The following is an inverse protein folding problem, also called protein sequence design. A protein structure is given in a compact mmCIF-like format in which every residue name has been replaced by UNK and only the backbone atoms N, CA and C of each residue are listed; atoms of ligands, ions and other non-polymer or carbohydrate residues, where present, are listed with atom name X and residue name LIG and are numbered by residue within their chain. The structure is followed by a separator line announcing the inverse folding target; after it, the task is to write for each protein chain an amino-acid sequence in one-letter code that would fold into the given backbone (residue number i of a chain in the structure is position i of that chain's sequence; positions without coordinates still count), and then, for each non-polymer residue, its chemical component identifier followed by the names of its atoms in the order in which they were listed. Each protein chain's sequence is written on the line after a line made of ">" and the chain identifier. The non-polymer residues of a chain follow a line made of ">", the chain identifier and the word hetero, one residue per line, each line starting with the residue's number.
data_IF_205633134430
#
_entry.id   IF_205633134430
#
_cell.length_a   1.000
_cell.length_b   1.000
_cell.length_c   1.000
_cell.angle_alpha   90.00
_cell.angle_beta   90.00
_cell.angle_gamma   90.00
#
_symmetry.space_group_name_H-M   'P 1'
#
loop_
_entity.id
_entity.type
_entity.pdbx_description
1 polymer ?
#
# COMPACT_ATOMS: atom_id res chain seq x y z
N UNK A 1 12.22 -7.24 8.28
CA UNK A 1 10.95 -7.52 7.61
C UNK A 1 11.40 -8.54 6.53
N UNK A 2 12.10 -8.02 5.86
CA UNK A 2 12.95 -8.79 4.23
C UNK A 2 13.61 -9.65 5.11
N UNK A 3 14.29 -9.96 5.25
CA UNK A 3 15.19 -10.94 6.14
C UNK A 3 14.68 -12.02 6.58
N UNK A 4 12.94 -11.50 6.92
CA UNK A 4 12.43 -13.10 7.70
C UNK A 4 11.91 -13.71 6.31
N UNK A 5 11.27 -12.75 5.40
CA UNK A 5 10.82 -13.44 4.21
C UNK A 5 12.08 -14.36 3.88
N UNK A 6 13.00 -13.91 3.70
CA UNK A 6 14.29 -14.24 2.91
C UNK A 6 14.83 -15.70 3.43
N UNK A 7 14.83 -15.56 5.05
CA UNK A 7 14.67 -16.72 5.86
C UNK A 7 13.83 -17.70 6.02
N UNK A 8 12.46 -18.15 5.39
CA UNK A 8 11.49 -18.56 5.30
C UNK A 8 10.72 -18.83 6.72
N UNK A 9 10.37 -17.81 7.65
CA UNK A 9 10.18 -17.58 8.78
C UNK A 9 8.80 -17.70 8.68
N UNK A 10 7.99 -18.37 9.50
CA UNK A 10 6.57 -18.76 9.40
C UNK A 10 5.83 -17.91 11.05
N UNK A 11 6.72 -17.79 11.79
CA UNK A 11 6.18 -17.32 13.06
C UNK A 11 5.85 -15.74 12.69
N UNK A 12 5.22 -14.95 11.90
CA UNK A 12 4.92 -13.71 11.74
C UNK A 12 3.88 -13.99 10.65
N UNK A 13 2.73 -13.33 10.30
CA UNK A 13 1.81 -13.36 9.52
C UNK A 13 1.89 -11.71 8.58
N UNK A 14 1.67 -11.50 7.58
CA UNK A 14 1.96 -10.26 6.50
C UNK A 14 0.42 -10.08 6.14
N UNK A 15 0.26 -9.00 6.58
CA UNK A 15 -1.38 -8.52 6.00
C UNK A 15 -1.04 -7.33 4.86
N UNK A 16 -1.84 -7.65 4.09
CA UNK A 16 -2.22 -6.69 2.73
C UNK A 16 -3.28 -6.12 2.88
N UNK A 17 -3.41 -4.89 3.32
CA UNK A 17 -4.73 -4.32 3.07
C UNK A 17 -5.76 -3.69 1.98
N UNK A 18 -5.11 -3.77 1.33
CA UNK A 18 -5.24 -3.31 -0.24
C UNK A 18 -6.35 -4.39 -1.21
N UNK A 19 -6.97 -3.62 -2.17
CA UNK A 19 -7.68 -3.88 -2.99
C UNK A 19 -7.61 -5.52 -3.94
N UNK A 20 -8.23 -6.42 -4.12
CA UNK A 20 -8.14 -7.53 -4.96
C UNK A 20 -7.12 -7.15 -5.97
N UNK A 21 -7.81 -5.94 -6.91
CA UNK A 21 -6.52 -5.65 -8.06
C UNK A 21 -4.96 -5.36 -7.62
N UNK A 22 -5.39 -4.78 -6.85
CA UNK A 22 -3.89 -3.63 -6.30
C UNK A 22 -2.95 -4.98 -5.75
N UNK A 23 -3.54 -5.95 -4.86
CA UNK A 23 -3.25 -7.60 -4.82
C UNK A 23 -2.47 -8.02 -5.52
N UNK A 24 -3.25 -8.76 -6.75
CA UNK A 24 -3.28 -9.57 -7.70
C UNK A 24 -2.03 -8.79 -8.81
N UNK A 25 -1.92 -7.32 -8.76
CA UNK A 25 -0.72 -6.60 -9.71
C UNK A 25 0.56 -6.41 -9.37
N UNK A 26 0.18 -6.85 -7.62
CA UNK A 26 1.03 -6.84 -7.03
C UNK A 26 1.46 -7.26 -5.39
N UNK A 27 2.27 -7.75 -4.91
CA UNK A 27 2.29 -8.03 -3.02
C UNK A 27 3.59 -8.43 -2.49
N UNK A 28 3.91 -7.93 -1.55
CA UNK A 28 4.93 -8.42 -1.02
C UNK A 28 5.05 -9.88 -0.51
N UNK A 29 5.82 -11.03 -1.34
CA UNK A 29 5.71 -12.49 -1.12
C UNK A 29 5.39 -12.92 0.15
N UNK A 30 4.65 -13.84 0.70
CA UNK A 30 3.53 -14.96 1.75
C UNK A 30 2.79 -13.56 2.40
N UNK A 31 2.30 -12.66 1.67
CA UNK A 31 1.54 -11.51 2.09
C UNK A 31 0.24 -11.86 2.10
N UNK A 32 -1.08 -12.30 2.93
CA UNK A 32 -1.93 -12.79 3.07
C UNK A 32 -3.32 -11.49 2.83
N UNK A 33 -3.71 -11.46 1.64
CA UNK A 33 -5.44 -10.10 1.79
C UNK A 33 -6.35 -10.51 1.98
N UNK A 34 -6.42 -9.16 3.20
CA UNK A 34 -7.39 -8.96 4.17
C UNK A 34 -7.76 -7.56 4.24
N UNK A 35 -8.72 -6.93 3.78
CA UNK A 35 -9.31 -5.94 3.60
C UNK A 35 -9.29 -5.54 5.64
N UNK A 36 -9.56 -4.07 5.13
CA UNK A 36 -10.21 -3.89 6.50
C UNK A 36 -10.95 -3.50 7.31
N UNK A 37 -12.07 -4.29 6.81
CA UNK A 37 -13.41 -4.21 7.45
C UNK A 37 -13.33 -5.74 7.64
N UNK A 38 -12.53 -6.73 6.95
CA UNK A 38 -12.80 -8.16 7.63
C UNK A 38 -11.76 -8.58 9.01
N UNK A 39 -10.55 -7.27 9.04
CA UNK A 39 -9.61 -8.14 10.20
C UNK A 39 -10.18 -8.56 11.31
N UNK A 40 -10.95 -7.60 11.73
CA UNK A 40 -11.44 -8.06 13.26
C UNK A 40 -12.07 -9.20 13.30
N UNK A 41 -12.57 -9.94 12.48
CA UNK A 41 -13.23 -11.60 12.27
C UNK A 41 -12.02 -12.52 11.83
N UNK A 42 -10.72 -11.96 11.00
CA UNK A 42 -10.06 -12.82 9.86
C UNK A 42 -9.62 -13.78 11.06
N UNK A 43 -9.65 -14.57 12.35
CA UNK A 43 -8.95 -15.63 13.01
C UNK A 43 -7.42 -15.14 12.90
N UNK A 44 -7.01 -14.09 13.34
CA UNK A 44 -5.77 -13.38 13.86
C UNK A 44 -5.34 -14.55 15.08
N UNK A 45 -4.48 -14.70 15.45
CA UNK A 45 -4.19 -15.07 17.33
C UNK A 45 -3.41 -14.22 18.16
N UNK A 46 -4.12 -13.48 19.59
CA UNK A 46 -3.50 -12.11 19.80
C UNK A 46 -1.81 -12.08 20.39
N UNK A 47 -1.02 -13.32 20.43
CA UNK A 47 0.01 -14.21 20.16
C UNK A 47 0.69 -14.14 19.19
N UNK A 48 0.65 -13.57 18.26
CA UNK A 48 1.04 -13.81 16.65
C UNK A 48 1.80 -12.44 16.65
N UNK A 49 2.92 -12.32 15.73
CA UNK A 49 3.28 -11.21 15.12
C UNK A 49 2.39 -10.99 13.79
N UNK A 50 2.34 -9.79 14.15
CA UNK A 50 1.00 -9.39 12.79
C UNK A 50 1.95 -8.11 11.98
N UNK A 51 2.44 -8.18 10.90
CA UNK A 51 3.00 -6.79 10.25
C UNK A 51 1.89 -6.62 8.78
N UNK A 52 1.46 -5.36 8.90
CA UNK A 52 0.32 -4.80 8.21
C UNK A 52 0.96 -3.67 7.42
N UNK A 53 0.37 -3.69 5.97
CA UNK A 53 1.00 -2.65 4.96
C UNK A 53 -0.50 -2.64 3.64
N UNK A 54 -0.20 -0.92 3.53
CA UNK A 54 -1.11 -0.47 2.27
C UNK A 54 -0.30 0.00 1.86
N UNK A 55 -0.59 0.50 0.18
CA UNK A 55 0.25 1.02 -0.27
C UNK A 55 1.11 2.52 0.41
N UNK A 56 0.28 3.31 1.06
CA UNK A 56 1.07 4.29 1.98
C UNK A 56 1.03 3.86 3.58
N UNK A 57 1.10 4.56 4.42
CA UNK A 57 1.15 4.64 5.75
C UNK A 57 -0.85 4.42 6.71
N UNK A 58 -1.87 5.24 5.87
CA UNK A 58 -2.93 5.58 6.24
C UNK A 58 -4.11 4.75 7.05
N UNK A 59 -4.01 3.95 6.37
CA UNK A 59 -4.97 2.85 6.65
C UNK A 59 -4.04 1.43 7.04
N UNK A 60 -3.00 1.18 6.80
CA UNK A 60 -2.21 0.55 7.87
C UNK A 60 -1.77 0.94 9.66
N UNK A 61 -2.09 2.24 9.98
CA UNK A 61 -2.31 2.82 11.10
C UNK A 61 -3.53 2.41 11.59
N UNK A 62 -4.95 2.66 10.92
CA UNK A 62 -6.21 2.64 11.14
C UNK A 62 -6.37 0.93 11.62
N UNK A 63 -5.79 0.37 11.07
CA UNK A 63 -5.56 -1.21 11.09
C UNK A 63 -4.72 -1.81 12.77
N UNK A 64 -3.77 -1.14 12.64
CA UNK A 64 -2.94 -1.02 13.83
C UNK A 64 -3.49 -0.74 14.91
N UNK A 65 -4.09 0.19 15.05
CA UNK A 65 -5.09 1.06 15.98
C UNK A 65 -6.46 -0.65 16.35
N UNK A 66 -7.04 -0.46 15.47
CA UNK A 66 -7.98 -1.54 15.84
C UNK A 66 -7.59 -2.47 16.01
N UNK A 67 -6.58 -3.54 15.72
CA UNK A 67 -5.96 -4.49 16.64
C UNK A 67 -5.06 -4.36 17.60
N UNK A 68 -4.59 -3.47 17.86
CA UNK A 68 -3.80 -2.94 19.45
C UNK A 68 -5.01 -2.48 20.52
N UNK A 69 -6.28 -1.64 20.21
CA UNK A 69 -7.41 -1.99 21.25
C UNK A 69 -8.06 -3.11 21.14
N UNK A 70 -8.12 -4.37 20.19
CA UNK A 70 -8.41 -5.62 20.83
C UNK A 70 -7.42 -6.44 21.38
N UNK A 71 -6.31 -6.10 21.87
CA UNK A 71 -5.13 -6.87 22.53
C UNK A 71 -4.46 -7.32 21.56
N UNK A 72 -4.01 -7.46 20.15
CA UNK A 72 -3.41 -8.09 19.42
C UNK A 72 -1.88 -7.02 19.96
N UNK A 73 -1.72 -7.66 20.75
CA UNK A 73 0.32 -6.97 21.32
C UNK A 73 1.40 -7.33 20.47
N UNK A 74 1.66 -8.26 19.23
CA UNK A 74 2.43 -8.04 18.45
C UNK A 74 1.80 -7.52 16.87
N UNK A 75 0.85 -6.61 17.10
CA UNK A 75 0.93 -6.18 15.71
C UNK A 75 1.51 -4.92 15.15
N UNK A 76 2.04 -4.97 14.24
CA UNK A 76 3.10 -4.12 13.93
C UNK A 76 2.69 -3.47 12.39
N UNK A 77 2.88 -1.73 11.84
CA UNK A 77 2.61 -1.59 10.94
C UNK A 77 4.47 -1.38 9.62
N UNK A 78 4.38 -2.10 8.84
CA UNK A 78 5.38 -1.59 7.58
C UNK A 78 5.17 -0.38 7.35
N UNK A 79 6.33 0.67 7.44
CA UNK A 79 6.66 1.87 7.74
C UNK A 79 6.54 1.82 6.39
N UNK A 80 5.66 3.22 5.28
CA UNK A 80 5.71 3.71 4.39
C UNK A 80 5.22 3.22 3.39
N UNK A 81 4.47 1.81 3.77
CA UNK A 81 3.83 0.69 3.03
C UNK A 81 4.19 0.13 2.31
N UNK A 82 3.92 -0.29 1.00
CA UNK A 82 4.07 -0.85 -0.53
C UNK A 82 5.35 0.49 -0.98
N UNK A 83 4.66 1.37 -1.14
CA UNK A 83 5.71 1.97 -1.42
C UNK A 83 6.98 2.19 -1.18
N UNK A 84 7.48 2.36 0.26
CA UNK A 84 8.65 2.22 0.43
C UNK A 84 9.21 0.80 0.43
N UNK A 85 8.50 -0.19 0.69
CA UNK A 85 9.16 -1.48 -0.16
C UNK A 85 9.50 -1.62 -1.17
N UNK A 86 8.61 -0.56 -2.55
CA UNK A 86 8.99 -0.87 -3.39
C UNK A 86 10.72 0.09 -3.79
N UNK A 87 10.54 1.19 -2.91
CA UNK A 87 11.89 2.38 -2.92
C UNK A 87 12.98 1.29 -2.28
N UNK A 88 12.61 0.94 -1.30
CA UNK A 88 13.80 0.34 -0.54
C UNK A 88 14.27 -1.00 -0.76
N UNK A 89 13.42 -2.25 -1.34
CA UNK A 89 13.77 -3.54 -1.75
C UNK A 89 14.00 -3.90 -2.99
N UNK A 90 12.69 -3.22 -3.77
CA UNK A 90 12.83 -4.05 -5.01
C UNK A 90 13.69 -2.72 -6.15
N UNK A 91 13.92 -1.26 -5.83
CA UNK A 91 14.43 -0.43 -6.56
C UNK A 91 15.61 0.15 -5.60
N UNK A 92 16.43 -0.17 -4.92
CA UNK A 92 17.05 0.44 -4.28
C UNK A 92 18.22 1.26 -5.06
N UNK A 93 18.22 2.54 -4.58
CA UNK A 93 19.20 3.28 -4.90
C UNK A 93 20.55 3.85 -4.34
N UNK A 94 21.43 3.96 -4.99
CA UNK A 94 22.99 4.54 -3.70
C UNK A 94 22.79 5.85 -3.72
N UNK A 95 23.68 5.92 -2.47
CA UNK A 95 23.71 7.71 -1.78
C UNK A 95 24.51 8.06 -2.87
N UNK A 96 24.17 9.61 -3.47
CA UNK A 96 25.40 10.41 -4.48
C UNK A 96 26.27 10.30 -4.24
N UNK A 97 26.88 10.54 -3.01
CA UNK A 97 28.15 10.32 -2.71
C UNK A 97 28.51 9.39 -1.39
N UNK A 98 28.34 7.64 -1.86
CA UNK A 98 28.67 6.74 -0.77
C UNK A 98 29.39 7.26 -0.27
N UNK A 99 29.83 6.77 1.39
CA UNK A 99 30.54 6.17 2.05
C UNK A 99 30.70 4.57 1.96
N UNK A 100 32.16 4.57 2.11
CA UNK A 100 32.43 3.26 2.17
C UNK A 100 31.53 2.01 2.84
N UNK A 101 30.76 2.21 4.07
CA UNK A 101 30.00 1.81 4.80
C UNK A 101 28.91 1.67 4.01
N UNK A 102 28.20 2.66 3.62
CA UNK A 102 26.83 2.82 2.20
C UNK A 102 27.28 2.12 1.18
N UNK A 103 28.00 1.74 0.88
CA UNK A 103 27.94 1.23 -0.17
C UNK A 103 27.88 -0.40 -0.38
N UNK A 104 28.86 -1.12 0.65
CA UNK A 104 28.71 -2.52 1.75
C UNK A 104 27.26 -2.86 1.61
N UNK A 105 26.83 -1.59 2.93
CA UNK A 105 25.20 -1.48 2.53
C UNK A 105 24.11 -1.93 1.23
N UNK A 106 24.81 -0.99 0.13
CA UNK A 106 23.86 -0.88 -0.92
C UNK A 106 24.53 -2.27 -1.81
N UNK A 107 25.38 -2.94 -1.63
CA UNK A 107 25.88 -4.02 -2.24
C UNK A 107 24.88 -5.34 -2.08
N UNK A 108 24.46 -5.09 -0.57
CA UNK A 108 23.70 -5.96 0.35
C UNK A 108 22.03 -5.67 -0.36
N UNK A 109 21.78 -4.78 -0.36
CA UNK A 109 20.46 -4.21 -0.95
C UNK A 109 20.21 -4.88 -2.37
N UNK A 110 21.29 -4.88 -3.28
CA UNK A 110 21.20 -5.59 -4.41
C UNK A 110 20.83 -6.57 -4.51
N UNK A 111 21.39 -7.85 -3.32
CA UNK A 111 21.08 -8.74 -3.35
C UNK A 111 19.96 -9.28 -2.87
N UNK A 112 19.17 -8.54 -2.22
CA UNK A 112 17.85 -8.54 -1.66
C UNK A 112 17.08 -8.30 -2.89
N UNK A 113 17.45 -6.74 -3.22
CA UNK A 113 16.45 -6.67 -4.35
C UNK A 113 16.31 -7.94 -5.47
N UNK A 114 17.64 -8.36 -6.12
CA UNK A 114 17.56 -9.24 -6.93
C UNK A 114 16.52 -10.83 -6.46
N UNK A 115 16.86 -11.13 -5.11
CA UNK A 115 15.90 -12.24 -4.48
C UNK A 115 14.16 -11.90 -4.68
N UNK A 116 14.32 -10.83 -4.31
CA UNK A 116 12.58 -10.12 -4.65
C UNK A 116 12.42 -10.55 -5.77
N UNK A 117 13.02 -9.74 -7.15
CA UNK A 117 12.70 -10.16 -8.72
C UNK A 117 12.85 -8.47 -8.70
N UNK A 118 13.07 -7.59 -8.17
CA UNK A 118 13.86 -6.33 -8.37
C UNK A 118 14.56 -6.25 -9.02
N UNK A 119 14.89 -4.72 -9.79
CA UNK A 119 16.03 -4.15 -10.33
C UNK A 119 16.46 -2.94 -9.42
N UNK A 120 17.76 -3.05 -8.86
CA UNK A 120 18.59 -2.42 -8.04
C UNK A 120 19.34 -0.88 -9.28
N UNK A 121 18.97 0.27 -8.88
CA UNK A 121 19.08 1.36 -10.03
C UNK A 121 20.75 1.46 -9.73
N UNK A 122 21.51 1.69 -10.81
CA UNK A 122 22.88 1.76 -10.57
C UNK A 122 23.32 3.15 -10.58
N UNK A 123 22.93 4.35 -10.97
CA UNK A 123 23.39 5.37 -11.68
C UNK A 123 22.50 6.85 -11.31
N UNK A 124 22.54 7.48 -10.07
CA UNK A 124 22.08 8.80 -9.35
C UNK A 124 21.73 9.61 -11.10
N UNK A 125 22.63 9.87 -12.05
CA UNK A 125 23.04 10.56 -13.02
C UNK A 125 21.75 9.94 -14.29
N UNK A 126 21.68 9.00 -14.05
CA UNK A 126 20.32 8.91 -15.62
C UNK A 126 19.21 9.93 -14.57
N UNK A 127 18.69 11.05 -15.51
CA UNK A 127 17.63 11.74 -15.45
C UNK A 127 16.49 11.03 -15.71
N UNK A 128 15.65 10.49 -14.53
CA UNK A 128 14.60 10.27 -14.70
C UNK A 128 13.78 10.43 -15.32
N UNK A 129 13.69 9.92 -16.73
CA UNK A 129 12.51 10.08 -17.28
C UNK A 129 11.23 9.05 -16.72
N UNK A 130 10.97 9.43 -15.64
CA UNK A 130 9.42 8.77 -15.19
C UNK A 130 8.88 8.41 -16.34
N UNK A 131 8.84 6.77 -16.22
CA UNK A 131 7.78 6.32 -16.95
C UNK A 131 6.50 7.20 -17.31
N UNK A 132 6.31 7.74 -18.42
CA UNK A 132 5.03 8.46 -18.39
C UNK A 132 4.21 7.81 -18.54
N UNK A 133 3.60 7.61 -17.30
CA UNK A 133 2.01 6.58 -16.58
C UNK A 133 1.25 7.26 -17.26
N UNK A 134 0.80 7.35 -18.42
CA UNK A 134 -0.48 8.26 -19.22
C UNK A 134 -1.59 7.65 -18.78
N UNK A 135 -2.18 8.29 -17.78
CA UNK A 135 -3.31 7.65 -16.88
C UNK A 135 -4.29 7.85 -17.87
N UNK A 136 -4.85 6.37 -17.97
CA UNK A 136 -6.23 6.39 -19.08
C UNK A 136 -6.98 7.55 -18.86
N UNK A 137 -7.47 8.23 -19.39
CA UNK A 137 -8.31 9.52 -19.91
C UNK A 137 -9.51 9.05 -19.52
N UNK A 138 -9.91 8.92 -17.74
CA UNK A 138 -11.33 8.69 -17.57
C UNK A 138 -12.24 9.78 -18.16
N UNK A 139 -12.88 8.66 -19.73
CA UNK A 139 -14.04 9.47 -19.79
C UNK A 139 -15.16 9.61 -19.26
N UNK A 140 -15.54 11.24 -18.67
CA UNK A 140 -16.54 11.46 -18.23
C UNK A 140 -17.67 11.05 -19.10
N UNK A 141 -18.53 10.23 -18.40
CA UNK A 141 -19.98 9.49 -18.80
C UNK A 141 -20.48 11.35 -19.25
N UNK A 142 -21.19 10.95 -20.62
CA UNK A 142 -22.12 11.79 -20.94
C UNK A 142 -23.01 12.02 -20.28
N UNK A 143 -23.41 12.58 -18.78
CA UNK A 143 -24.73 13.21 -18.67
C UNK A 143 -25.67 13.31 -19.42
N UNK A 144 -26.69 11.97 -19.46
CA UNK A 144 -28.32 12.86 -20.11
C UNK A 144 -28.76 13.81 -19.46
N UNK A 145 -28.94 14.72 -20.21
CA UNK A 145 -29.53 15.67 -19.68
C UNK A 145 -31.14 15.62 -19.20
N UNK A 146 -31.20 15.42 -17.90
CA UNK A 146 -31.94 15.70 -17.34
C UNK A 146 -33.44 16.59 -17.18
N UNK A 147 -34.20 16.56 -18.15
CA UNK A 147 -35.36 17.44 -18.46
C UNK A 147 -35.70 17.93 -16.87
N UNK A 148 -35.51 19.61 -16.57
CA UNK A 148 -36.24 20.13 -15.78
C UNK A 148 -37.48 20.00 -16.01
N UNK A 149 -38.79 19.01 -15.05
CA UNK A 149 -40.15 19.53 -14.86
C UNK A 149 -40.02 20.47 -14.06
N UNK A 150 -40.63 21.71 -14.45
CA UNK A 150 -41.23 22.80 -13.82
C UNK A 150 -42.69 22.79 -13.50
N UNK A 151 -42.57 22.39 -11.89
CA UNK A 151 -43.88 22.22 -11.38
C UNK A 151 -44.34 23.73 -11.06
N UNK A 152 -45.58 24.14 -11.49
CA UNK A 152 -45.97 25.01 -10.98
C UNK A 152 -46.53 25.02 -9.34
N UNK A 153 -45.78 25.98 -8.99
CA UNK A 153 -46.69 26.34 -7.40
C UNK A 153 -47.86 26.82 -7.21
N UNK A 154 -48.75 26.03 -6.96
CA UNK A 154 -50.10 26.73 -6.32
C UNK A 154 -50.24 27.65 -5.06
N UNK A 155 -50.56 29.10 -5.33
CA UNK A 155 -50.94 29.91 -4.59
C UNK A 155 -52.08 29.68 -3.81
N UNK A 156 -52.23 29.98 -3.06
CA UNK A 156 -53.30 29.48 -1.51
C UNK A 156 -53.26 31.06 -1.12
N UNK A 157 -54.71 31.01 -1.42
CA UNK A 157 -55.37 32.57 -1.04
C UNK A 157 -55.76 32.27 0.21
N UNK A 158 -55.64 33.13 0.97
CA UNK A 158 -56.33 32.61 2.09
C UNK A 158 -57.41 34.18 1.85
N UNK A 159 -58.57 33.88 2.21
CA UNK A 159 -59.69 35.07 2.53
C UNK A 159 -60.18 34.68 3.52
N UNK A 160 -60.37 36.20 3.95
CA UNK A 160 -61.44 36.34 5.59
C UNK A 160 -61.73 35.01 6.47
#
# INVERSE_FOLDING_TARGET
>A
MQTWIIQGRTDFRLIDLRTEGEFAEYHIPGAERVPLTALAGYGLQKNETIVIYSDGGIHSAQAWFLLTTQGYKGATMLFGGLEAWKDNVLFPRPAENPTPAQSVQFAKMKEVSKFFGGTPQMDSTAAVTAPSFTMPKLETPQGGAAARGTSPVKKKKEGC
#
